data_IF_290359895217
#
_entry.id   IF_290359895217
#
_cell.length_a   1.000
_cell.length_b   1.000
_cell.length_c   1.000
_cell.angle_alpha   90.00
_cell.angle_beta   90.00
_cell.angle_gamma   90.00
#
_symmetry.space_group_name_H-M   'P 1'
#
loop_
_entity.id
_entity.type
_entity.pdbx_description
1 polymer ?
#
# COMPACT_ATOMS: atom_id res chain seq x y z
N UNK A 1 23.18 -6.82 12.43
CA UNK A 1 24.44 -6.59 13.53
C UNK A 1 25.44 -7.85 13.15
N UNK A 2 25.50 -9.00 12.98
CA UNK A 2 26.34 -9.98 13.04
C UNK A 2 27.64 -9.11 11.90
N UNK A 3 27.18 -9.05 10.95
CA UNK A 3 28.00 -8.48 9.90
C UNK A 3 29.26 -7.68 10.14
N UNK A 4 29.29 -6.23 10.97
CA UNK A 4 29.84 -5.35 11.46
C UNK A 4 30.78 -5.81 12.43
N UNK A 5 30.06 -6.65 13.36
CA UNK A 5 30.89 -7.89 14.43
C UNK A 5 32.13 -8.72 13.78
N UNK A 6 31.84 -9.07 12.90
CA UNK A 6 32.99 -10.12 12.02
C UNK A 6 33.55 -9.11 11.70
N UNK A 7 33.23 -7.86 10.95
CA UNK A 7 34.28 -6.85 9.86
C UNK A 7 35.09 -6.42 11.38
N UNK A 8 34.60 -6.28 12.79
CA UNK A 8 35.34 -5.35 13.43
C UNK A 8 36.41 -6.74 13.92
N UNK A 9 35.82 -8.05 14.38
CA UNK A 9 37.05 -8.72 14.53
C UNK A 9 37.93 -9.60 13.83
N UNK A 10 37.75 -9.52 12.21
CA UNK A 10 38.80 -9.50 11.32
C UNK A 10 39.74 -8.45 11.47
N UNK A 11 39.48 -7.39 11.99
CA UNK A 11 40.37 -5.75 11.86
C UNK A 11 41.16 -5.95 12.91
N UNK A 12 40.64 -6.62 13.67
CA UNK A 12 41.72 -6.86 15.01
C UNK A 12 42.90 -7.83 14.71
N UNK A 13 42.39 -8.73 14.25
CA UNK A 13 43.69 -10.01 14.27
C UNK A 13 43.92 -9.42 12.88
N UNK A 14 43.79 -8.55 11.81
CA UNK A 14 44.85 -8.26 10.65
C UNK A 14 46.32 -7.48 11.56
N UNK A 15 45.50 -6.57 12.41
CA UNK A 15 46.33 -5.56 13.34
C UNK A 15 47.41 -6.08 14.10
N UNK A 16 46.53 -7.38 14.99
CA UNK A 16 47.07 -7.57 15.53
C UNK A 16 47.99 -8.78 15.48
N UNK A 17 47.38 -9.61 14.70
CA UNK A 17 47.77 -10.81 14.40
C UNK A 17 48.87 -11.22 13.34
N UNK A 18 49.10 -10.23 12.29
CA UNK A 18 50.43 -9.74 11.32
C UNK A 18 51.12 -9.64 12.07
N UNK A 19 51.08 -7.77 12.77
CA UNK A 19 53.05 -7.66 13.14
C UNK A 19 53.30 -9.15 14.34
N UNK A 20 52.88 -9.37 14.92
CA UNK A 20 52.69 -10.51 16.45
C UNK A 20 52.85 -11.91 15.26
N UNK A 21 52.81 -12.21 14.22
CA UNK A 21 53.54 -13.34 13.45
C UNK A 21 54.89 -13.13 12.30
N UNK A 22 54.73 -11.65 11.86
CA UNK A 22 55.83 -11.18 11.66
C UNK A 22 57.17 -10.85 12.46
N UNK A 23 56.66 -10.42 14.18
CA UNK A 23 57.34 -10.42 14.79
C UNK A 23 58.46 -11.40 15.35
N UNK A 24 57.59 -12.91 14.91
CA UNK A 24 57.95 -14.11 15.89
C UNK A 24 58.65 -14.61 14.12
N UNK A 25 58.89 -13.93 13.24
CA UNK A 25 59.28 -14.70 11.83
C UNK A 25 60.82 -13.87 12.16
N UNK A 26 61.30 -13.48 12.97
CA UNK A 26 62.59 -12.63 13.20
C UNK A 26 62.71 -10.82 12.28
N UNK A 27 61.64 -10.81 11.98
CA UNK A 27 61.14 -9.10 11.64
C UNK A 27 61.25 -8.51 12.41
N UNK A 28 61.94 -7.60 12.67
CA UNK A 28 61.94 -6.29 12.97
C UNK A 28 61.01 -5.09 12.66
N UNK A 29 59.57 -5.19 13.59
CA UNK A 29 58.57 -4.55 12.98
C UNK A 29 58.75 -2.97 13.61
N UNK A 30 59.14 -1.92 13.04
CA UNK A 30 59.46 -0.34 13.39
C UNK A 30 57.91 0.29 14.15
N UNK A 31 58.62 0.27 15.04
CA UNK A 31 56.85 1.48 15.98
C UNK A 31 55.97 2.22 15.22
N UNK A 32 56.62 2.67 14.80
CA UNK A 32 56.22 3.68 13.59
C UNK A 32 54.81 2.93 12.55
N UNK A 33 55.58 1.63 12.01
CA UNK A 33 54.32 1.14 11.08
C UNK A 33 52.93 0.80 11.95
N UNK A 34 52.94 0.97 13.16
CA UNK A 34 52.10 0.61 14.15
C UNK A 34 51.29 1.52 14.32
N UNK A 35 51.96 2.47 14.66
CA UNK A 35 50.74 4.28 15.01
C UNK A 35 50.63 4.46 13.54
N UNK A 36 51.01 4.67 12.30
CA UNK A 36 50.78 5.22 10.75
C UNK A 36 49.54 3.76 10.35
N UNK A 37 49.65 2.61 10.78
CA UNK A 37 48.58 1.59 10.43
C UNK A 37 47.38 2.06 11.51
N UNK A 38 47.48 2.10 12.71
CA UNK A 38 46.28 2.53 13.52
C UNK A 38 45.88 4.27 12.87
N UNK A 39 46.50 5.37 13.04
CA UNK A 39 46.04 6.41 12.35
C UNK A 39 45.18 6.11 11.09
N UNK A 40 46.06 5.14 10.14
CA UNK A 40 44.98 4.80 9.04
C UNK A 40 43.50 4.78 9.06
N UNK A 41 43.78 3.48 10.10
CA UNK A 41 42.24 3.06 10.42
C UNK A 41 41.51 3.78 11.42
N UNK A 42 41.92 4.94 11.81
CA UNK A 42 41.07 5.96 12.96
C UNK A 42 40.38 6.75 11.80
N UNK A 43 41.21 6.97 10.34
CA UNK A 43 40.51 7.70 9.70
C UNK A 43 39.33 6.86 8.53
N UNK A 44 40.22 5.55 8.42
CA UNK A 44 38.43 5.18 7.91
C UNK A 44 37.44 4.55 8.85
N UNK A 45 37.49 4.74 9.72
CA UNK A 45 36.59 4.47 10.97
C UNK A 45 35.88 5.91 10.93
N UNK A 46 35.91 6.88 10.85
CA UNK A 46 35.41 8.23 11.16
C UNK A 46 34.75 8.42 9.46
N UNK A 47 35.45 8.14 8.63
CA UNK A 47 34.80 8.27 7.19
C UNK A 47 33.74 7.63 7.10
N UNK A 48 33.43 5.92 7.79
CA UNK A 48 32.41 5.08 8.01
C UNK A 48 31.42 5.43 8.36
N UNK A 49 31.52 5.66 9.08
CA UNK A 49 30.65 7.20 10.55
C UNK A 49 30.10 8.25 10.10
N UNK A 50 30.68 8.63 9.47
CA UNK A 50 29.89 9.92 8.55
C UNK A 50 28.96 9.70 7.32
N UNK A 51 29.23 8.51 7.00
CA UNK A 51 29.08 7.84 5.49
C UNK A 51 27.72 7.67 6.32
N UNK A 52 28.01 6.36 7.45
CA UNK A 52 26.31 6.02 8.03
C UNK A 52 25.61 6.96 8.54
N UNK A 53 25.78 7.69 9.17
CA UNK A 53 25.25 9.01 9.53
C UNK A 53 24.52 9.70 7.91
N UNK A 54 25.35 10.09 7.18
CA UNK A 54 24.60 10.71 6.03
C UNK A 54 23.78 10.12 5.37
N UNK A 55 23.61 8.93 5.82
CA UNK A 55 22.62 7.79 4.58
C UNK A 55 21.66 7.47 5.76
N UNK A 56 21.83 7.83 6.95
CA UNK A 56 20.75 7.17 7.87
C UNK A 56 19.51 8.49 7.90
N UNK A 57 20.28 9.81 7.75
CA UNK A 57 19.36 11.21 7.95
C UNK A 57 18.71 11.20 6.78
N UNK A 58 19.35 10.72 5.62
CA UNK A 58 18.55 10.11 4.51
C UNK A 58 17.53 9.30 4.47
N UNK A 59 17.15 8.42 5.01
CA UNK A 59 16.39 7.43 4.92
C UNK A 59 15.77 7.68 6.29
N UNK A 60 15.61 8.42 7.33
CA UNK A 60 14.44 8.98 8.37
C UNK A 60 14.10 10.17 7.62
N UNK A 61 14.22 10.99 7.22
CA UNK A 61 13.19 11.86 6.18
C UNK A 61 12.96 11.71 5.03
N UNK A 62 13.29 10.50 4.44
CA UNK A 62 12.11 9.58 3.41
C UNK A 62 11.29 9.03 4.01
N UNK A 63 11.34 8.03 5.46
CA UNK A 63 10.26 7.36 5.89
C UNK A 63 9.33 8.42 6.69
N UNK A 64 9.58 9.58 6.86
CA UNK A 64 8.50 10.61 7.05
C UNK A 64 8.16 10.60 6.27
N UNK A 65 8.26 11.33 5.19
CA UNK A 65 7.23 11.89 3.90
C UNK A 65 6.44 10.78 3.36
N UNK A 66 7.25 9.22 3.06
CA UNK A 66 6.20 8.22 2.91
C UNK A 66 5.00 7.65 3.77
N UNK A 67 5.60 8.07 5.32
CA UNK A 67 4.41 8.08 6.73
C UNK A 67 3.41 9.04 6.09
N UNK A 68 3.84 10.23 5.61
CA UNK A 68 2.51 11.32 5.68
C UNK A 68 2.02 11.31 4.51
N UNK A 69 2.84 10.89 3.40
CA UNK A 69 1.50 10.05 2.32
C UNK A 69 0.89 9.35 2.41
N UNK A 70 0.71 7.83 2.92
CA UNK A 70 0.24 6.87 3.54
C UNK A 70 -0.84 7.36 4.25
N UNK A 71 -0.27 8.20 5.18
CA UNK A 71 -1.86 9.04 6.23
C UNK A 71 -2.68 9.59 5.49
N UNK A 72 -2.37 10.43 4.41
CA UNK A 72 -3.22 10.88 3.63
C UNK A 72 -4.32 9.87 2.91
N UNK A 73 -3.54 9.24 2.32
CA UNK A 73 -4.17 8.02 1.16
C UNK A 73 -5.29 7.40 2.03
N UNK A 74 -4.97 6.66 3.55
CA UNK A 74 -5.55 6.80 4.40
C UNK A 74 -6.99 7.63 4.19
N UNK A 75 -7.14 8.55 4.36
CA UNK A 75 -8.50 9.20 4.17
C UNK A 75 -9.50 9.16 3.26
N UNK A 76 -9.00 8.15 2.71
CA UNK A 76 -9.60 8.44 1.19
C UNK A 76 -10.83 7.24 1.33
N UNK A 77 -12.23 7.35 1.79
CA UNK A 77 -12.96 6.58 2.45
C UNK A 77 -13.63 5.96 0.99
N UNK A 78 -13.79 4.71 0.64
CA UNK A 78 -15.00 4.37 -0.26
C UNK A 78 -16.04 3.37 0.20
N UNK A 79 -17.17 3.57 -0.32
CA UNK A 79 -18.54 2.79 0.13
C UNK A 79 -19.33 2.87 -1.19
N UNK A 80 -19.89 0.98 -0.98
CA UNK A 80 -21.23 0.75 -2.11
C UNK A 80 -21.92 0.72 -1.53
N UNK A 81 -23.06 1.34 -2.37
CA UNK A 81 -24.32 1.21 -1.23
C UNK A 81 -25.62 0.94 -2.76
N UNK A 82 -26.62 -0.08 -2.57
CA UNK A 82 -27.85 0.11 -3.57
C UNK A 82 -28.59 0.74 -3.47
N UNK A 83 -28.60 1.33 -4.52
CA UNK A 83 -29.59 2.80 -4.96
C UNK A 83 -31.00 2.26 -5.51
N UNK A 84 -32.19 1.54 -4.79
CA UNK A 84 -33.43 0.88 -4.78
C UNK A 84 -34.21 1.63 -5.58
N UNK A 85 -34.57 3.35 -6.19
CA UNK A 85 -35.07 4.30 -6.73
C UNK A 85 -34.82 4.26 -8.41
N UNK A 86 -33.23 3.43 -8.80
CA UNK A 86 -32.60 3.36 -9.58
C UNK A 86 -32.47 2.33 -10.54
N UNK A 87 -32.66 1.31 -9.76
CA UNK A 87 -32.42 -0.25 -9.47
C UNK A 87 -30.17 -0.43 -10.02
N UNK A 88 -29.54 0.13 -9.30
CA UNK A 88 -28.48 0.57 -9.51
C UNK A 88 -27.63 0.41 -8.40
N UNK A 89 -26.54 0.08 -8.74
CA UNK A 89 -25.52 -0.27 -7.53
C UNK A 89 -24.12 1.41 -7.70
N UNK A 90 -24.19 1.67 -6.64
CA UNK A 90 -23.08 3.05 -6.88
C UNK A 90 -21.93 2.60 -5.81
N UNK A 91 -20.63 2.73 -6.16
CA UNK A 91 -19.78 2.97 -5.63
C UNK A 91 -19.13 4.62 -5.31
N UNK A 92 -19.08 5.04 -4.09
CA UNK A 92 -18.54 6.27 -4.04
C UNK A 92 -17.31 5.97 -3.13
N UNK A 93 -16.78 7.11 -3.56
CA UNK A 93 -14.94 7.16 -3.33
C UNK A 93 -15.54 8.71 -2.96
N UNK A 94 -15.23 8.59 -1.50
CA UNK A 94 -14.67 10.42 -0.76
C UNK A 94 -13.57 10.40 -0.62
N UNK A 95 -13.10 11.34 -1.15
CA UNK A 95 -11.54 11.93 -0.31
C UNK A 95 -11.86 12.91 0.86
N UNK A 96 -11.50 12.61 2.13
CA UNK A 96 -11.30 13.54 3.10
C UNK A 96 -10.10 14.17 3.60
N UNK A 97 -9.31 13.96 2.89
CA UNK A 97 -7.71 14.83 2.81
C UNK A 97 -8.44 16.25 2.32
N UNK A 98 -7.25 17.22 2.54
CA UNK A 98 -6.92 18.12 2.08
C UNK A 98 -6.51 18.19 0.75
N UNK A 99 -5.80 17.23 0.44
CA UNK A 99 -5.09 17.53 -1.12
C UNK A 99 -5.62 16.76 -1.70
N UNK A 100 -6.05 16.74 -3.04
CA UNK A 100 -7.02 16.12 -4.36
C UNK A 100 -6.03 14.72 -4.87
N UNK A 101 -6.91 14.06 -5.18
CA UNK A 101 -6.51 12.55 -5.66
C UNK A 101 -6.55 13.24 -6.96
N UNK A 102 -5.68 12.36 -7.87
CA UNK A 102 -5.75 12.45 -9.45
C UNK A 102 -5.57 10.61 -10.07
N UNK A 103 -6.56 10.66 -11.12
CA UNK A 103 -6.62 9.21 -11.82
C UNK A 103 -7.20 8.41 -11.02
N UNK A 104 -8.45 8.62 -10.77
CA UNK A 104 -9.26 7.62 -9.73
C UNK A 104 -9.69 6.97 -10.90
N UNK A 105 -9.11 5.40 -10.66
CA UNK A 105 -9.37 4.42 -12.14
C UNK A 105 -10.55 3.30 -10.75
N UNK A 106 -11.42 2.66 -11.32
CA UNK A 106 -12.16 1.40 -10.65
C UNK A 106 -11.86 0.47 -11.13
N UNK A 107 -11.73 -0.74 -9.98
CA UNK A 107 -10.17 -1.82 -10.28
C UNK A 107 -11.24 -2.90 -10.83
N UNK A 108 -12.26 -3.58 -10.02
CA UNK A 108 -12.91 -4.31 -9.71
C UNK A 108 -13.98 -3.81 -8.39
N UNK A 109 -15.47 -5.00 -8.73
CA UNK A 109 -15.71 -5.38 -7.79
C UNK A 109 -16.46 -6.31 -7.58
N UNK A 110 -16.60 -7.06 -6.18
CA UNK A 110 -16.54 -8.34 -6.00
C UNK A 110 -18.28 -8.49 -5.28
N UNK A 111 -19.09 -9.71 -5.20
CA UNK A 111 -19.87 -9.32 -5.06
C UNK A 111 -20.48 -10.97 -4.13
N UNK A 112 -20.48 -11.22 -2.71
CA UNK A 112 -20.47 -12.19 -1.91
C UNK A 112 -21.36 -13.51 -2.52
N UNK A 113 -21.05 -14.49 -2.84
CA UNK A 113 -21.73 -15.17 -3.59
C UNK A 113 -22.44 -15.01 -4.97
N UNK A 114 -21.48 -14.44 -5.88
CA UNK A 114 -22.13 -13.52 -7.01
C UNK A 114 -20.45 -13.92 -7.59
N UNK A 115 -21.35 -14.33 -9.13
CA UNK A 115 -19.99 -14.40 -10.16
C UNK A 115 -20.46 -12.98 -11.37
N UNK A 116 -20.53 -12.24 -10.86
CA UNK A 116 -21.40 -10.79 -11.74
C UNK A 116 -19.88 -10.17 -12.13
N UNK A 117 -19.68 -9.78 -13.72
CA UNK A 117 -18.74 -9.16 -14.22
C UNK A 117 -19.65 -7.51 -14.39
N UNK A 118 -19.29 -6.67 -13.52
CA UNK A 118 -19.78 -5.83 -13.89
C UNK A 118 -18.96 -4.35 -13.59
N UNK A 119 -19.55 -3.83 -14.94
CA UNK A 119 -18.91 -2.52 -15.59
C UNK A 119 -19.41 -1.18 -15.08
N UNK A 120 -18.80 -0.28 -14.80
CA UNK A 120 -19.17 1.15 -14.03
C UNK A 120 -19.37 2.11 -15.46
N UNK A 121 -20.14 2.39 -15.42
CA UNK A 121 -20.48 3.59 -16.52
C UNK A 121 -19.18 4.58 -17.01
N UNK A 122 -18.74 5.25 -16.13
CA UNK A 122 -17.43 6.02 -15.73
C UNK A 122 -16.35 5.17 -15.06
N UNK A 123 -15.03 4.56 -15.98
CA UNK A 123 -14.29 4.10 -15.26
C UNK A 123 -13.18 4.51 -14.26
N UNK A 124 -12.69 5.70 -14.95
CA UNK A 124 -12.01 6.58 -14.78
C UNK A 124 -12.26 8.33 -14.68
N UNK A 125 -11.74 9.17 -13.20
CA UNK A 125 -11.82 10.31 -13.14
C UNK A 125 -10.31 10.68 -12.84
N UNK A 126 -10.41 12.21 -13.45
CA UNK A 126 -9.21 12.55 -13.74
C UNK A 126 -8.31 13.33 -12.64
N UNK A 127 -9.57 13.94 -11.83
CA UNK A 127 -9.17 14.34 -10.16
C UNK A 127 -10.38 14.70 -9.49
N UNK A 128 -10.26 13.97 -8.08
CA UNK A 128 -11.31 14.37 -7.44
C UNK A 128 -10.84 15.15 -5.73
N UNK A 129 -11.57 16.10 -5.88
CA UNK A 129 -11.13 16.98 -4.69
C UNK A 129 -12.30 16.39 -3.37
N UNK A 130 -13.26 16.57 -3.67
CA UNK A 130 -13.87 15.58 -2.47
C UNK A 130 -14.83 14.45 -2.62
N UNK A 131 -15.76 14.02 -3.63
CA UNK A 131 -16.64 12.73 -4.02
C UNK A 131 -16.62 12.56 -5.50
N UNK A 132 -16.29 11.47 -5.63
CA UNK A 132 -16.58 10.39 -7.05
C UNK A 132 -17.56 9.60 -6.95
N UNK A 133 -18.02 9.60 -7.70
CA UNK A 133 -19.23 8.25 -8.24
C UNK A 133 -19.35 7.06 -8.92
N UNK A 134 -18.46 5.94 -9.21
CA UNK A 134 -18.78 5.18 -10.16
C UNK A 134 -20.38 4.33 -10.08
N UNK A 135 -21.33 4.58 -11.38
CA UNK A 135 -22.35 4.18 -11.31
C UNK A 135 -22.22 2.58 -12.30
N UNK A 136 -22.96 1.76 -11.67
CA UNK A 136 -23.31 0.60 -12.10
C UNK A 136 -25.02 0.57 -12.22
N UNK A 137 -25.16 0.88 -13.95
CA UNK A 137 -26.71 0.26 -14.59
C UNK A 137 -26.69 -0.83 -15.26
N UNK A 138 -27.97 -1.40 -14.35
CA UNK A 138 -28.21 -2.53 -15.30
C UNK A 138 -28.81 -2.38 -17.16
N UNK A 139 -28.26 -3.05 -17.99
CA UNK A 139 -28.22 -3.26 -19.30
C UNK A 139 -29.76 -3.05 -19.78
N UNK A 140 -30.70 -3.61 -19.01
CA UNK A 140 -31.81 -4.32 -19.57
C UNK A 140 -32.29 -5.33 -18.39
N UNK A 141 -33.78 -5.83 -18.08
CA UNK A 141 -34.96 -6.74 -17.34
C UNK A 141 -33.52 -7.82 -17.07
N UNK A 142 -33.49 -8.77 -18.05
CA UNK A 142 -32.98 -9.92 -17.87
C UNK A 142 -30.91 -9.75 -17.86
N UNK A 143 -30.73 -8.27 -17.06
CA UNK A 143 -29.78 -8.27 -17.02
C UNK A 143 -29.10 -9.41 -15.40
N UNK A 144 -28.52 -9.74 -15.61
CA UNK A 144 -27.82 -10.37 -14.27
C UNK A 144 -27.28 -9.39 -12.87
N UNK A 145 -27.38 -8.16 -13.54
CA UNK A 145 -27.92 -6.98 -12.30
C UNK A 145 -29.19 -6.82 -11.44
N UNK A 146 -29.78 -6.51 -12.81
CA UNK A 146 -30.99 -6.06 -13.04
C UNK A 146 -32.16 -6.98 -11.95
N UNK A 147 -31.84 -8.58 -12.01
CA UNK A 147 -32.42 -9.75 -11.64
C UNK A 147 -31.96 -9.87 -10.19
N UNK A 148 -30.52 -9.60 -9.59
CA UNK A 148 -30.35 -9.42 -8.65
C UNK A 148 -30.92 -8.76 -7.60
N UNK A 149 -31.17 -7.16 -8.29
CA UNK A 149 -31.60 -6.07 -7.27
C UNK A 149 -32.90 -6.50 -7.65
N UNK A 150 -33.72 -7.05 -7.81
CA UNK A 150 -35.32 -6.89 -8.12
C UNK A 150 -35.98 -7.52 -7.26
N UNK A 151 -35.45 -8.29 -5.76
CA UNK A 151 -36.10 -8.93 -5.19
C UNK A 151 -35.39 -9.34 -3.20
N UNK A 152 -35.77 -8.39 -2.62
CA UNK A 152 -35.56 -8.83 -1.47
C UNK A 152 -35.42 -10.50 -0.58
N UNK A 153 -36.40 -11.03 -1.52
CA UNK A 153 -36.29 -12.20 -1.03
C UNK A 153 -35.57 -12.87 -2.15
N UNK A 154 -34.92 -14.44 -2.05
CA UNK A 154 -34.48 -15.13 -2.94
C UNK A 154 -35.28 -15.56 -3.71
N UNK A 155 -34.76 -15.08 -4.98
CA UNK A 155 -35.72 -15.69 -6.19
C UNK A 155 -35.38 -16.92 -6.32
N UNK A 156 -35.71 -18.34 -5.77
CA UNK A 156 -35.84 -19.42 -6.04
C UNK A 156 -36.63 -19.58 -7.34
N UNK A 157 -35.81 -19.41 -8.27
CA UNK A 157 -35.99 -19.96 -9.65
C UNK A 157 -35.93 -21.40 -9.90
N UNK A 158 -36.85 -22.05 -9.93
CA UNK A 158 -36.41 -23.68 -10.38
C UNK A 158 -35.92 -24.10 -11.39
N UNK A 159 -34.92 -23.96 -10.85
CA UNK A 159 -33.27 -25.18 -11.64
C UNK A 159 -32.13 -23.71 -11.75
N UNK A 160 -32.12 -22.70 -10.83
CA UNK A 160 -30.92 -21.56 -10.76
C UNK A 160 -30.94 -21.09 -9.44
N UNK A 161 -30.26 -21.94 -8.27
CA UNK A 161 -30.06 -21.45 -7.09
C UNK A 161 -29.18 -19.85 -6.84
N UNK A 162 -28.67 -19.45 -7.92
CA UNK A 162 -27.97 -17.69 -7.55
C UNK A 162 -29.31 -17.12 -6.87
N UNK A 163 -28.35 -16.36 -5.06
CA UNK A 163 -29.06 -16.05 -4.43
C UNK A 163 -29.19 -15.01 -4.96
N UNK A 164 -30.50 -13.51 -4.47
CA UNK A 164 -30.71 -12.60 -4.80
C UNK A 164 -29.72 -11.63 -4.22
N UNK A 165 -29.08 -10.67 -4.35
CA UNK A 165 -28.49 -9.58 -3.75
C UNK A 165 -29.41 -9.10 -3.05
N UNK A 166 -29.01 -9.97 -1.43
CA UNK A 166 -30.17 -9.46 -0.43
C UNK A 166 -29.44 -8.23 0.98
N UNK A 167 -30.04 -7.65 1.60
CA UNK A 167 -29.49 -6.72 2.29
C UNK A 167 -27.80 -7.40 3.15
N UNK A 168 -27.83 -8.60 3.40
CA UNK A 168 -26.59 -8.70 3.84
C UNK A 168 -25.37 -9.58 2.74
N UNK A 169 -25.72 -9.16 1.51
CA UNK A 169 -24.94 -9.44 0.55
C UNK A 169 -23.46 -8.12 1.03
N UNK A 170 -22.16 -9.07 1.15
CA UNK A 170 -21.28 -8.35 1.37
C UNK A 170 -20.37 -7.99 -0.17
N UNK A 171 -20.49 -6.69 -0.98
CA UNK A 171 -19.91 -6.05 -1.81
C UNK A 171 -17.99 -5.67 -1.27
N UNK A 172 -17.14 -6.23 -2.24
CA UNK A 172 -16.04 -5.45 -1.76
C UNK A 172 -15.51 -4.64 -3.21
N UNK A 173 -15.54 -3.38 -2.84
CA UNK A 173 -14.74 -2.36 -4.30
C UNK A 173 -13.65 -2.16 -4.18
N UNK A 174 -12.95 -2.25 -4.81
CA UNK A 174 -11.30 -1.76 -5.24
C UNK A 174 -11.27 -0.90 -6.15
N UNK A 175 -10.79 0.23 -6.03
CA UNK A 175 -10.35 1.91 -6.24
C UNK A 175 -8.73 1.67 -6.68
N UNK A 176 -8.14 2.16 -7.04
CA UNK A 176 -6.94 2.32 -7.87
C UNK A 176 -6.56 4.35 -8.14
N UNK A 177 -5.91 4.90 -7.54
CA UNK A 177 -5.58 6.26 -7.31
C UNK A 177 -4.28 6.19 -7.47
N UNK A 178 -3.96 7.86 -7.62
CA UNK A 178 -2.78 8.74 -7.59
C UNK A 178 -2.42 9.59 -6.29
N UNK A 179 -1.81 9.72 -6.00
CA UNK A 179 -1.48 10.95 -5.38
C UNK A 179 -0.86 12.44 -5.93
N UNK A 180 -0.58 13.90 -5.50
CA UNK A 180 0.17 14.73 -6.05
C UNK A 180 1.68 14.24 -6.01
N UNK A 181 2.32 13.15 -5.47
CA UNK A 181 3.39 13.28 -5.16
C UNK A 181 3.95 12.03 -6.30
N UNK A 182 2.89 11.47 -7.06
CA UNK A 182 2.40 10.34 -8.04
C UNK A 182 3.04 9.14 -7.26
N UNK A 183 2.61 8.51 -5.93
CA UNK A 183 2.39 7.46 -5.75
C UNK A 183 1.25 7.04 -5.96
N UNK A 184 0.95 5.79 -6.28
CA UNK A 184 0.10 4.85 -6.69
C UNK A 184 -0.80 3.90 -5.89
N UNK A 185 -1.41 4.33 -5.28
CA UNK A 185 -2.41 3.36 -4.24
C UNK A 185 -3.89 2.47 -4.73
N UNK A 186 -3.81 1.49 -3.89
CA UNK A 186 -4.91 0.90 -4.27
C UNK A 186 -5.46 0.90 -2.66
N UNK A 187 -7.17 1.05 -2.79
CA UNK A 187 -7.68 1.05 -1.34
C UNK A 187 -9.46 -0.52 -2.23
N UNK A 188 -8.89 -1.13 -0.72
CA UNK A 188 -10.49 -1.89 -0.84
C UNK A 188 -11.17 -1.51 0.00
N UNK A 189 -12.69 -1.48 -0.20
CA UNK A 189 -13.68 -1.21 1.18
C UNK A 189 -14.91 -2.86 1.07
N UNK A 190 -15.29 -2.87 2.15
CA UNK A 190 -16.26 -4.01 2.27
C UNK A 190 -17.36 -3.12 2.71
N UNK A 191 -18.63 -3.11 2.28
CA UNK A 191 -19.89 -2.95 2.91
C UNK A 191 -20.85 -3.92 2.85
N UNK A 192 -21.65 -3.83 3.70
CA UNK A 192 -23.08 -4.27 2.82
C UNK A 192 -24.40 -3.86 2.55
N UNK A 193 -24.97 -4.18 2.00
CA UNK A 193 -25.57 -3.98 0.74
C UNK A 193 -26.51 -2.64 1.06
N UNK A 194 -27.28 -2.55 2.35
CA UNK A 194 -27.93 -2.11 3.43
C UNK A 194 -27.26 -0.43 4.38
N UNK A 195 -25.93 -0.71 3.95
CA UNK A 195 -24.69 0.40 4.89
C UNK A 195 -24.71 1.68 3.65
N UNK A 196 -25.65 2.24 3.84
CA UNK A 196 -25.63 3.25 2.78
C UNK A 196 -25.47 4.48 3.60
N UNK A 197 -25.12 3.94 5.16
CA UNK A 197 -25.39 5.19 6.24
C UNK A 197 -23.69 6.12 6.69
N UNK A 198 -22.99 5.42 6.61
CA UNK A 198 -21.71 6.10 6.82
C UNK A 198 -20.37 5.56 5.69
N UNK A 199 -19.49 5.92 5.21
CA UNK A 199 -18.60 5.62 4.33
C UNK A 199 -17.44 5.16 5.16
N UNK A 200 -17.22 3.51 5.52
CA UNK A 200 -16.47 2.77 6.44
C UNK A 200 -15.13 3.43 6.22
N UNK A 201 -14.16 3.43 6.55
CA UNK A 201 -12.62 3.46 6.52
C UNK A 201 -12.10 1.99 6.45
N UNK A 202 -12.79 1.01 5.96
CA UNK A 202 -12.28 -0.25 6.59
C UNK A 202 -12.02 -1.15 5.50
N UNK A 203 -10.56 -1.15 4.80
CA UNK A 203 -9.58 -2.01 4.43
C UNK A 203 -8.34 -1.17 3.84
N UNK A 204 -7.67 -2.17 4.04
CA UNK A 204 -5.85 -1.80 3.53
C UNK A 204 -5.81 -0.42 2.70
N UNK A 205 -4.96 0.02 3.27
CA UNK A 205 -4.40 1.07 1.36
C UNK A 205 -3.13 0.24 1.48
N UNK A 206 -2.84 -0.02 0.06
CA UNK A 206 -1.52 -0.94 -0.23
C UNK A 206 -1.13 0.26 -1.07
N UNK A 207 0.53 0.41 -1.12
CA UNK A 207 1.08 1.23 -2.47
C UNK A 207 1.46 0.19 -3.43
N UNK A 208 1.14 0.48 -4.46
CA UNK A 208 1.57 -0.62 -5.74
C UNK A 208 2.88 0.02 -6.33
N UNK A 209 3.05 1.30 -6.40
CA UNK A 209 4.36 1.73 -7.11
C UNK A 209 4.92 3.11 -6.22
#
# INVERSE_FOLDING_TARGET
MAAAVWAVAAVVAIIFGIPTLLTIAGIHVDAGLIVNSLAAMGAFSAAAVALWVATSDRRERQSQSDAADEAQAKLISVSSGVHHARDGLDILVRNVGERPIVDVEFVSLTISGHSLQLRPRIDKFSIVEKDAQFQFEPTGTDDPLAIALQSPEPFLRPGRPEPTIVQDSVFTATVQFCDLNGNVWQRSAQNHANDTREPHILGPVVRIR
#
